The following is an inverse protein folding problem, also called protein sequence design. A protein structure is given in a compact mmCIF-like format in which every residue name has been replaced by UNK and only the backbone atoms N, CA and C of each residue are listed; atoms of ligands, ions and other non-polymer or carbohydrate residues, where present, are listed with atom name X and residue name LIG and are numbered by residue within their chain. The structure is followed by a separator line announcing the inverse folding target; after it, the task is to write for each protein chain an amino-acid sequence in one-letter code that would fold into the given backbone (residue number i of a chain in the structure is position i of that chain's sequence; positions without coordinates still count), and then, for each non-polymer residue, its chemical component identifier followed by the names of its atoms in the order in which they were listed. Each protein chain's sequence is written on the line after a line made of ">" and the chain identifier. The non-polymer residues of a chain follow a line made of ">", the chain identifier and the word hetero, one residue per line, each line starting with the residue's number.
data_IF_799179387525
#
_entry.id   IF_799179387525
#
_cell.length_a   1.000
_cell.length_b   1.000
_cell.length_c   1.000
_cell.angle_alpha   90.00
_cell.angle_beta   90.00
_cell.angle_gamma   90.00
#
_symmetry.space_group_name_H-M   'P 1'
#
loop_
_entity.id
_entity.type
_entity.pdbx_description
1 polymer ?
#
# COMPACT_ATOMS: atom_id res chain seq x y z
N UNK A 1 11.54 23.37 -4.52
CA UNK A 1 11.75 22.00 -4.29
C UNK A 1 10.54 21.33 -4.70
N UNK A 2 10.95 20.57 -5.62
CA UNK A 2 9.81 19.47 -6.07
C UNK A 2 10.14 17.79 -5.38
N UNK A 3 9.79 17.68 -4.54
CA UNK A 3 9.68 16.19 -3.77
C UNK A 3 9.16 15.60 -4.53
N UNK A 4 8.96 14.48 -5.21
CA UNK A 4 8.10 13.08 -5.56
C UNK A 4 8.39 12.31 -4.68
N UNK A 5 8.07 12.67 -3.50
CA UNK A 5 8.60 11.23 -2.33
C UNK A 5 7.14 11.13 -1.88
N UNK A 6 6.61 10.02 -1.62
CA UNK A 6 5.60 9.47 -1.06
C UNK A 6 5.70 9.12 0.14
N UNK A 7 4.99 9.52 0.96
CA UNK A 7 4.94 9.14 2.26
C UNK A 7 4.18 7.53 2.64
N UNK A 8 4.63 7.00 3.69
CA UNK A 8 3.66 6.05 4.30
C UNK A 8 2.15 6.07 4.20
N UNK A 9 1.90 7.00 4.47
CA UNK A 9 0.69 7.59 4.76
C UNK A 9 0.15 7.50 3.63
N UNK A 10 0.86 8.40 2.89
CA UNK A 10 0.06 8.73 0.90
C UNK A 10 0.01 6.81 0.66
N UNK A 11 1.24 6.18 0.33
CA UNK A 11 0.56 4.76 0.14
C UNK A 11 0.26 4.09 0.72
N UNK A 12 -0.18 3.95 1.87
CA UNK A 12 -1.42 3.38 2.83
C UNK A 12 -2.98 3.93 2.15
N UNK A 13 -3.02 5.28 2.27
CA UNK A 13 -4.19 5.70 1.53
C UNK A 13 -4.05 5.36 0.59
N UNK A 14 -3.75 5.36 -0.73
CA UNK A 14 -4.30 4.92 -1.95
C UNK A 14 -4.23 3.32 -1.59
N UNK A 15 -4.22 2.72 -0.89
CA UNK A 15 -4.25 1.29 -1.00
C UNK A 15 -5.13 0.99 0.14
N UNK A 16 -6.17 1.83 0.99
CA UNK A 16 -7.20 1.82 1.19
C UNK A 16 -8.38 2.22 0.39
N UNK A 17 -8.14 3.18 -0.57
CA UNK A 17 -9.09 3.68 -1.61
C UNK A 17 -9.14 2.33 -2.49
N UNK A 18 -7.87 1.70 -2.97
CA UNK A 18 -7.76 0.62 -4.06
C UNK A 18 -8.91 -0.63 -3.61
N UNK A 19 -8.45 -0.97 -2.15
CA UNK A 19 -9.60 -2.34 -1.81
C UNK A 19 -10.88 -1.41 -1.72
N UNK A 20 -11.05 -0.08 -1.30
CA UNK A 20 -12.68 0.13 -1.34
C UNK A 20 -13.23 0.09 -2.60
N UNK A 21 -12.64 0.69 -3.57
CA UNK A 21 -12.78 0.15 -4.99
C UNK A 21 -12.89 -1.12 -5.53
N UNK A 22 -12.20 -2.28 -5.17
CA UNK A 22 -12.79 -3.40 -5.53
C UNK A 22 -13.88 -3.56 -4.60
N UNK A 23 -14.36 -3.39 -3.57
CA UNK A 23 -15.82 -3.97 -3.02
C UNK A 23 -16.86 -2.87 -3.79
N UNK A 24 -16.68 -2.15 -4.02
CA UNK A 24 -17.46 -1.76 -4.98
C UNK A 24 -17.90 -2.37 -6.28
N UNK A 25 -16.66 -2.53 -6.90
CA UNK A 25 -16.50 -2.69 -8.84
C UNK A 25 -17.07 -3.99 -8.57
N UNK A 26 -16.87 -5.09 -7.45
CA UNK A 26 -17.41 -6.42 -7.51
C UNK A 26 -18.64 -6.11 -7.01
N UNK A 27 -19.54 -5.58 -6.35
CA UNK A 27 -20.17 -5.40 -6.14
C UNK A 27 -20.84 -6.24 -4.44
N UNK A 28 -20.03 -6.21 -3.61
CA UNK A 28 -19.70 -7.13 -2.46
C UNK A 28 -20.32 -6.31 -1.19
N UNK A 29 -20.91 -5.03 -1.40
CA UNK A 29 -21.34 -4.21 -0.70
C UNK A 29 -22.91 -4.66 -0.60
N UNK A 30 -23.45 -4.77 0.73
CA UNK A 30 -24.77 -5.68 0.85
C UNK A 30 -26.50 -4.50 0.00
N UNK A 31 -26.79 -5.50 -0.24
CA UNK A 31 -27.85 -5.20 -1.25
C UNK A 31 -28.61 -3.98 0.11
N UNK A 32 -29.16 -3.02 -0.58
CA UNK A 32 -29.98 -1.79 0.05
C UNK A 32 -31.37 -2.84 0.99
N UNK A 33 -31.50 -2.17 2.58
CA UNK A 33 -32.21 -2.96 3.34
C UNK A 33 -31.75 -4.40 3.88
N UNK A 34 -30.84 -4.92 3.92
CA UNK A 34 -29.95 -5.97 4.21
C UNK A 34 -29.55 -5.51 5.69
N UNK A 35 -29.72 -6.44 6.69
CA UNK A 35 -29.02 -6.53 7.89
C UNK A 35 -27.33 -6.69 7.88
N UNK A 36 -26.85 -7.35 6.86
CA UNK A 36 -25.73 -7.12 6.81
C UNK A 36 -25.01 -5.64 6.88
N UNK A 37 -23.91 -5.53 7.64
CA UNK A 37 -23.22 -4.83 7.42
C UNK A 37 -21.92 -4.58 6.22
N UNK A 38 -21.72 -3.28 5.61
CA UNK A 38 -20.70 -3.59 5.09
C UNK A 38 -19.14 -4.11 5.31
N UNK A 39 -18.73 -3.33 4.58
CA UNK A 39 -17.22 -3.64 4.72
C UNK A 39 -16.39 -2.55 5.21
N UNK A 40 -15.38 -2.54 6.21
CA UNK A 40 -14.39 -1.42 6.38
C UNK A 40 -13.27 -1.99 6.30
N UNK A 41 -12.59 -0.89 5.71
CA UNK A 41 -11.16 -0.51 5.51
C UNK A 41 -10.39 0.06 5.92
N UNK A 42 -9.39 -0.01 7.33
CA UNK A 42 -8.99 0.69 8.63
C UNK A 42 -7.33 0.37 8.28
N UNK A 43 -6.76 1.40 9.10
CA UNK A 43 -5.33 0.77 9.85
C UNK A 43 -5.57 0.19 10.46
N UNK A 44 -4.39 -0.98 11.00
CA UNK A 44 -4.20 -1.78 11.94
C UNK A 44 -4.54 -0.99 13.48
N UNK A 45 -4.08 -0.52 13.80
CA UNK A 45 -3.40 0.33 14.89
C UNK A 45 -4.85 1.15 15.32
N UNK A 46 -5.61 1.39 14.38
CA UNK A 46 -6.98 2.49 14.59
C UNK A 46 -8.15 1.42 14.58
N UNK A 47 -8.27 0.50 14.93
CA UNK A 47 -8.84 -0.74 14.21
C UNK A 47 -10.45 -0.45 15.45
N UNK A 48 -11.29 0.32 15.35
CA UNK A 48 -12.64 0.50 15.73
C UNK A 48 -13.91 -0.28 15.35
N UNK A 49 -14.13 -1.85 16.22
CA UNK A 49 -14.32 -3.08 15.38
C UNK A 49 -16.14 -2.93 15.02
N UNK A 50 -16.55 -2.05 15.48
CA UNK A 50 -18.41 -1.41 16.02
C UNK A 50 -19.00 -2.03 14.74
N UNK A 51 -18.90 -1.44 13.86
CA UNK A 51 -19.58 -1.19 12.76
C UNK A 51 -19.75 -1.84 11.49
N UNK A 52 -18.86 -2.93 11.24
CA UNK A 52 -18.57 -3.60 10.22
C UNK A 52 -18.78 -5.17 10.50
N UNK A 53 -18.95 -6.07 9.78
CA UNK A 53 -19.41 -7.50 9.58
C UNK A 53 -17.97 -7.92 8.84
N UNK A 54 -17.81 -7.39 7.89
CA UNK A 54 -16.02 -7.72 7.61
C UNK A 54 -15.39 -6.67 7.45
N UNK A 55 -13.62 -6.99 7.91
CA UNK A 55 -13.04 -5.79 8.02
C UNK A 55 -11.43 -6.22 7.20
N UNK A 56 -10.64 -5.37 6.50
CA UNK A 56 -9.55 -5.26 6.15
C UNK A 56 -8.68 -4.45 6.60
N UNK A 57 -7.65 -4.91 7.24
CA UNK A 57 -6.70 -3.99 8.26
C UNK A 57 -5.36 -4.08 7.45
N UNK A 58 -5.20 -3.37 7.41
CA UNK A 58 -3.43 -2.86 6.67
C UNK A 58 -2.60 -2.57 7.83
N UNK A 59 -1.63 -3.63 7.52
CA UNK A 59 -0.47 -3.32 8.70
C UNK A 59 1.00 -3.35 7.74
N UNK A 60 1.93 -2.27 7.83
CA UNK A 60 3.00 -1.96 7.59
C UNK A 60 3.83 -2.42 8.28
N UNK A 61 5.20 -3.26 7.17
CA UNK A 61 5.89 -3.86 7.93
C UNK A 61 7.03 -3.68 7.93
N UNK A 62 7.78 -3.41 6.87
CA UNK A 62 8.81 -2.67 6.47
C UNK A 62 9.02 -2.73 4.78
N UNK A 63 10.03 -1.66 4.61
CA UNK A 63 10.55 -1.06 3.63
C UNK A 63 11.85 -1.27 3.32
N UNK A 64 12.41 -1.29 2.05
CA UNK A 64 13.65 -1.90 1.40
C UNK A 64 13.82 -1.24 0.17
N UNK A 65 15.26 -0.65 -0.18
CA UNK A 65 15.53 -0.04 -1.00
C UNK A 65 15.80 -1.31 -2.43
N UNK A 66 15.90 -1.30 -3.59
CA UNK A 66 15.90 -2.35 -4.13
C UNK A 66 16.27 -1.40 -5.25
N UNK A 67 17.61 -2.11 -5.72
CA UNK A 67 17.98 -1.61 -6.70
C UNK A 67 19.43 -0.29 -6.55
N UNK A 68 19.92 -0.06 -7.82
CA UNK A 68 21.12 1.36 -7.55
C UNK A 68 19.87 2.54 -7.53
N UNK A 69 20.81 3.54 -6.34
CA UNK A 69 20.69 4.88 -6.41
C UNK A 69 20.95 5.34 -7.56
N UNK A 70 19.45 5.90 -8.18
CA UNK A 70 20.23 6.93 -9.69
C UNK A 70 20.25 8.55 -8.87
N UNK A 71 21.16 9.44 -9.38
CA UNK A 71 21.07 10.45 -9.22
C UNK A 71 21.35 10.97 -10.84
N UNK A 72 20.99 12.36 -10.75
CA UNK A 72 20.99 13.22 -12.08
C UNK A 72 21.26 14.57 -11.76
N UNK A 73 21.99 15.47 -12.50
CA UNK A 73 21.95 16.73 -12.05
C UNK A 73 21.37 17.73 -13.55
N UNK A 74 20.99 18.53 -12.93
CA UNK A 74 20.10 19.32 -13.67
C UNK A 74 20.55 20.87 -13.93
N UNK A 75 19.96 21.74 -14.32
CA UNK A 75 20.09 23.41 -14.06
C UNK A 75 18.25 23.39 -13.09
N UNK A 76 18.59 24.51 -12.20
CA UNK A 76 17.07 25.11 -11.52
C UNK A 76 16.90 25.50 -12.79
N UNK A 77 15.30 25.69 -13.02
CA UNK A 77 14.29 26.14 -13.84
C UNK A 77 14.27 27.30 -13.77
N UNK A 78 14.69 28.17 -12.50
CA UNK A 78 14.33 29.43 -13.19
C UNK A 78 15.83 30.29 -12.05
N UNK A 79 16.75 29.81 -12.18
CA UNK A 79 18.17 30.42 -11.82
C UNK A 79 19.60 29.34 -11.99
N UNK A 80 20.29 30.48 -12.80
CA UNK A 80 21.09 29.64 -13.65
C UNK A 80 22.40 29.58 -12.96
N UNK A 81 22.33 29.94 -11.42
CA UNK A 81 23.46 29.93 -11.03
C UNK A 81 23.40 28.73 -9.93
N UNK A 82 22.46 27.69 -9.58
CA UNK A 82 21.96 26.71 -9.24
C UNK A 82 21.89 25.72 -9.68
N UNK A 83 22.58 24.55 -9.57
CA UNK A 83 21.92 23.07 -10.11
C UNK A 83 21.05 22.58 -9.10
N UNK A 84 20.48 21.30 -9.71
CA UNK A 84 19.50 20.33 -9.11
C UNK A 84 20.30 19.59 -9.17
N UNK A 85 20.22 18.30 -8.24
CA UNK A 85 20.57 16.72 -8.05
C UNK A 85 19.37 16.08 -7.18
N UNK A 86 19.00 15.46 -8.50
CA UNK A 86 17.38 14.60 -8.23
C UNK A 86 18.30 13.30 -7.93
N UNK A 87 18.22 13.28 -6.74
CA UNK A 87 17.82 11.02 -6.33
C UNK A 87 16.75 10.55 -6.72
N UNK A 88 17.39 9.55 -7.37
CA UNK A 88 16.09 9.00 -7.48
C UNK A 88 16.29 6.84 -7.20
N UNK A 89 15.21 6.54 -6.52
CA UNK A 89 15.31 4.84 -6.00
C UNK A 89 14.35 4.58 -6.12
N UNK A 90 13.79 3.57 -6.27
CA UNK A 90 13.17 2.78 -5.93
C UNK A 90 12.43 1.81 -4.64
N UNK A 91 11.37 2.03 -3.70
CA UNK A 91 11.69 1.30 -2.78
C UNK A 91 10.41 0.01 -2.66
N UNK A 92 10.62 -1.16 -2.22
CA UNK A 92 9.98 -1.90 -1.76
C UNK A 92 9.26 -1.96 -0.32
N UNK A 93 7.56 -1.79 -0.52
CA UNK A 93 7.19 -1.74 0.76
C UNK A 93 6.50 -3.51 0.88
N UNK A 94 6.34 -3.72 2.04
CA UNK A 94 5.86 -4.73 2.42
C UNK A 94 4.61 -4.62 3.21
N UNK A 95 3.57 -4.97 3.14
CA UNK A 95 1.64 -4.81 3.88
C UNK A 95 1.44 -6.00 4.13
N UNK A 96 1.13 -6.09 5.35
CA UNK A 96 0.11 -7.59 6.03
C UNK A 96 -1.02 -6.64 5.96
N UNK A 97 -1.81 -7.59 4.71
CA UNK A 97 -3.44 -7.25 4.59
C UNK A 97 -4.41 -7.97 5.28
N UNK A 98 -4.47 -8.33 5.93
CA UNK A 98 -5.92 -8.74 7.31
C UNK A 98 -6.79 -8.45 6.67
N UNK A 99 -8.10 -9.79 6.94
CA UNK A 99 -9.28 -9.98 6.47
C UNK A 99 -9.83 -10.74 7.58
N UNK A 100 -10.47 -10.02 7.94
CA UNK A 100 -11.19 -10.36 9.12
C UNK A 100 -13.26 -10.50 8.76
N UNK A 101 -13.79 -11.96 9.52
CA UNK A 101 -14.93 -12.01 9.20
C UNK A 101 -15.82 -11.93 11.09
N UNK A 102 -16.63 -11.46 11.55
CA UNK A 102 -17.53 -11.93 12.45
C UNK A 102 -18.27 -12.60 11.94
N UNK A 103 -18.57 -13.37 12.96
CA UNK A 103 -19.47 -15.27 12.58
C UNK A 103 -20.17 -14.89 13.42
N UNK A 104 -21.67 -14.46 13.26
CA UNK A 104 -22.58 -15.32 14.36
C UNK A 104 -23.07 -16.46 13.67
N UNK A 105 -23.43 -17.57 15.23
CA UNK A 105 -23.70 -18.91 14.57
C UNK A 105 -24.95 -19.02 14.36
N UNK A 106 -25.58 -18.45 14.00
CA UNK A 106 -26.86 -18.19 13.37
C UNK A 106 -26.81 -17.77 11.90
N UNK A 107 -25.44 -17.17 11.53
CA UNK A 107 -25.03 -17.17 10.08
C UNK A 107 -25.14 -18.13 8.88
N UNK A 108 -24.49 -18.85 9.56
CA UNK A 108 -23.90 -20.44 8.39
C UNK A 108 -24.87 -20.48 7.34
N UNK A 109 -24.80 -20.19 6.22
CA UNK A 109 -25.63 -20.50 4.82
C UNK A 109 -24.70 -20.49 4.18
N UNK A 110 -24.83 -21.37 3.15
CA UNK A 110 -24.05 -21.98 1.89
C UNK A 110 -23.60 -20.61 1.34
N UNK A 111 -24.06 -19.44 1.55
CA UNK A 111 -23.63 -18.16 0.77
C UNK A 111 -22.38 -16.94 1.92
N UNK A 112 -22.21 -17.67 2.09
CA UNK A 112 -21.71 -17.39 3.76
C UNK A 112 -20.10 -17.24 2.93
N UNK A 113 -19.66 -15.54 3.00
CA UNK A 113 -18.06 -15.26 2.63
C UNK A 113 -17.84 -15.56 3.39
N UNK A 114 -16.31 -16.46 3.70
CA UNK A 114 -15.46 -16.66 4.72
C UNK A 114 -14.17 -15.54 4.49
N UNK A 115 -13.29 -15.24 5.72
CA UNK A 115 -12.05 -14.56 6.04
C UNK A 115 -10.76 -14.95 4.56
N UNK A 116 -10.94 -16.10 4.07
CA UNK A 116 -10.21 -16.69 3.36
C UNK A 116 -10.78 -16.50 2.07
N UNK A 117 -11.86 -16.73 1.57
CA UNK A 117 -12.57 -15.94 0.20
C UNK A 117 -12.21 -14.40 -0.03
N UNK A 118 -12.32 -13.65 1.11
CA UNK A 118 -12.20 -12.36 1.57
C UNK A 118 -10.97 -11.93 0.89
N UNK A 119 -9.65 -13.01 1.20
CA UNK A 119 -8.43 -12.35 0.98
C UNK A 119 -7.97 -13.30 -0.21
N UNK A 120 -8.78 -14.26 -0.47
CA UNK A 120 -8.72 -14.69 -2.36
C UNK A 120 -9.40 -13.91 -3.62
N UNK A 121 -10.33 -13.20 -2.69
CA UNK A 121 -10.94 -11.93 -3.87
C UNK A 121 -9.63 -10.41 -3.84
N UNK A 122 -9.25 -10.55 -2.71
CA UNK A 122 -8.31 -9.46 -2.85
C UNK A 122 -7.11 -9.57 -3.35
N UNK A 123 -6.50 -10.53 -3.29
CA UNK A 123 -5.30 -11.21 -4.28
C UNK A 123 -5.76 -11.11 -5.45
N UNK A 124 -6.96 -11.18 -5.90
CA UNK A 124 -7.19 -11.79 -7.22
C UNK A 124 -7.48 -10.34 -8.17
N UNK A 125 -7.89 -9.67 -6.96
CA UNK A 125 -8.07 -7.88 -7.32
C UNK A 125 -6.85 -7.14 -7.83
N UNK A 126 -5.61 -7.55 -6.72
CA UNK A 126 -4.52 -7.07 -6.79
C UNK A 126 -3.39 -7.72 -7.83
N UNK A 127 -3.55 -8.62 -8.06
CA UNK A 127 -2.87 -9.09 -9.13
C UNK A 127 -3.71 -8.53 -10.53
N UNK A 128 -4.81 -8.01 -11.12
CA UNK A 128 -5.51 -8.00 -11.82
C UNK A 128 -6.20 -6.56 -11.96
N UNK A 129 -6.88 -5.99 -11.63
CA UNK A 129 -7.64 -4.80 -11.56
C UNK A 129 -6.73 -3.44 -10.95
N UNK A 130 -6.79 -3.99 -9.70
CA UNK A 130 -6.15 -3.05 -8.26
C UNK A 130 -4.95 -2.66 -8.79
N UNK A 131 -3.94 -3.88 -9.61
CA UNK A 131 -2.41 -3.24 -9.99
C UNK A 131 -2.59 -2.34 -10.54
N UNK A 132 -3.81 -2.45 -11.98
CA UNK A 132 -3.46 -1.19 -12.87
C UNK A 132 -3.77 0.25 -12.66
N UNK A 133 -5.09 0.08 -11.17
CA UNK A 133 -5.23 1.17 -10.64
C UNK A 133 -4.21 2.08 -9.80
N UNK A 134 -3.49 0.86 -9.11
CA UNK A 134 -2.37 1.55 -8.36
C UNK A 134 -1.08 2.11 -9.27
N UNK A 135 -1.00 1.72 -10.01
CA UNK A 135 0.06 2.21 -11.48
C UNK A 135 -0.74 3.72 -11.75
N UNK A 136 -1.88 4.17 -11.60
CA UNK A 136 -1.85 5.18 -11.91
C UNK A 136 -1.09 6.37 -10.74
N UNK A 137 -1.48 5.70 -9.81
CA UNK A 137 -1.01 6.61 -8.88
C UNK A 137 0.98 6.18 -8.74
N UNK A 138 1.37 5.71 -9.49
CA UNK A 138 2.84 5.30 -9.50
C UNK A 138 2.82 4.43 -8.17
N UNK A 139 2.39 3.16 -8.06
CA UNK A 139 2.61 2.35 -6.86
C UNK A 139 2.69 0.95 -7.95
N UNK A 140 3.55 0.03 -8.19
CA UNK A 140 3.95 -1.12 -8.51
C UNK A 140 3.24 -2.68 -7.46
N UNK A 141 2.52 -3.25 -8.46
CA UNK A 141 2.17 -4.24 -7.19
C UNK A 141 3.54 -5.16 -7.94
N UNK A 142 3.73 -6.17 -6.76
CA UNK A 142 4.20 -7.58 -6.98
C UNK A 142 3.42 -8.60 -7.02
N UNK A 143 3.60 -9.44 -7.60
CA UNK A 143 2.96 -11.10 -7.69
C UNK A 143 3.09 -11.34 -6.34
N UNK A 144 1.45 -11.97 -5.54
CA UNK A 144 1.45 -12.35 -4.60
C UNK A 144 1.24 -13.76 -4.61
N UNK A 145 2.04 -14.20 -3.65
CA UNK A 145 2.09 -15.84 -3.44
C UNK A 145 0.49 -16.31 -2.58
N UNK A 146 -0.15 -16.54 -3.55
CA UNK A 146 -1.68 -17.62 -2.94
C UNK A 146 -1.44 -18.34 -1.66
N UNK A 147 -0.24 -19.20 -1.73
CA UNK A 147 -0.12 -20.50 -0.85
C UNK A 147 0.41 -19.67 0.74
N UNK A 148 0.55 -18.49 0.91
CA UNK A 148 1.09 -17.63 1.59
C UNK A 148 0.18 -16.92 2.61
N UNK A 149 -1.11 -17.49 2.39
CA UNK A 149 -2.55 -17.13 3.78
C UNK A 149 -2.21 -17.79 4.96
N UNK A 150 -1.99 -17.65 5.48
CA UNK A 150 -2.43 -17.69 7.47
C UNK A 150 -3.22 -17.24 7.96
N UNK A 151 -3.64 -18.16 8.11
CA UNK A 151 -5.28 -18.37 8.81
C UNK A 151 -5.19 -18.40 10.44
N UNK A 152 -5.59 -17.79 11.21
CA UNK A 152 -5.66 -17.58 12.43
C UNK A 152 -7.04 -17.52 13.27
N UNK A 153 -7.21 -18.75 14.32
CA UNK A 153 -8.14 -18.66 14.79
C UNK A 153 -7.98 -18.10 15.89
N UNK A 154 -8.98 -16.84 16.37
CA UNK A 154 -9.24 -16.01 17.65
C UNK A 154 -9.75 -16.88 18.87
N UNK A 155 -9.34 -17.14 19.84
CA UNK A 155 -10.19 -18.22 20.50
C UNK A 155 -11.09 -17.51 21.90
N UNK A 156 -10.96 -15.82 21.44
CA UNK A 156 -12.00 -14.75 22.17
C UNK A 156 -13.02 -15.06 21.58
N UNK A 157 -14.46 -15.00 22.88
CA UNK A 157 -15.68 -15.45 22.47
C UNK A 157 -16.83 -14.87 21.43
N UNK A 158 -15.60 -14.61 20.49
CA UNK A 158 -15.97 -13.68 19.28
C UNK A 158 -15.60 -14.44 17.98
N UNK A 159 -16.00 -15.24 17.12
CA UNK A 159 -15.70 -16.27 16.51
C UNK A 159 -14.72 -15.77 15.35
N UNK A 160 -13.90 -15.15 15.90
CA UNK A 160 -12.70 -14.29 14.28
C UNK A 160 -12.26 -15.15 13.78
N UNK A 161 -12.21 -15.29 12.95
CA UNK A 161 -11.32 -16.09 11.66
C UNK A 161 -10.61 -14.97 11.02
N UNK A 162 -9.39 -14.53 11.00
CA UNK A 162 -8.34 -14.05 10.38
C UNK A 162 -7.71 -14.86 9.46
N UNK A 163 -7.63 -14.38 7.78
CA UNK A 163 -6.69 -14.82 6.88
C UNK A 163 -5.66 -13.36 6.75
N UNK A 164 -4.45 -13.70 6.74
CA UNK A 164 -3.43 -12.80 6.14
C UNK A 164 -2.51 -12.76 5.38
N UNK A 165 -2.86 -11.82 4.71
CA UNK A 165 -1.29 -11.92 3.62
C UNK A 165 -0.59 -11.20 3.35
N UNK A 166 0.84 -10.60 2.64
CA UNK A 166 1.95 -10.02 2.48
C UNK A 166 1.18 -9.30 0.97
N UNK A 167 1.34 -7.92 0.83
CA UNK A 167 1.13 -7.45 0.10
C UNK A 167 2.27 -6.90 0.03
N UNK A 168 2.93 -7.31 -1.61
CA UNK A 168 4.68 -6.20 -1.44
C UNK A 168 4.13 -5.29 -2.95
N UNK A 169 4.67 -4.01 -2.50
CA UNK A 169 4.15 -2.93 -3.66
C UNK A 169 5.83 -2.17 -3.97
N UNK A 170 6.01 -1.37 -5.04
CA UNK A 170 7.08 -1.15 -5.77
C UNK A 170 6.48 0.48 -5.47
N UNK A 171 7.21 1.26 -4.92
CA UNK A 171 7.25 2.93 -4.85
C UNK A 171 8.09 3.83 -5.29
N UNK A 172 8.35 4.56 -6.29
CA UNK A 172 9.45 5.12 -6.88
C UNK A 172 9.55 6.55 -6.19
N UNK A 173 10.73 6.65 -5.46
CA UNK A 173 10.76 8.04 -4.80
C UNK A 173 11.77 9.09 -5.93
N UNK A 174 11.78 9.94 -5.00
CA UNK A 174 12.23 11.21 -6.24
C UNK A 174 12.59 12.25 -5.15
N UNK A 175 13.94 12.63 -4.45
CA UNK A 175 14.49 14.04 -3.64
C UNK A 175 15.25 15.20 -4.67
N UNK A 176 14.22 16.11 -4.85
CA UNK A 176 15.66 16.56 -5.41
C UNK A 176 15.79 18.01 -4.65
N UNK A 177 17.18 18.29 -4.24
CA UNK A 177 18.25 19.11 -3.65
C UNK A 177 18.48 20.36 -4.27
N UNK A 178 18.53 21.75 -4.02
CA UNK A 178 19.03 22.57 -5.08
C UNK A 178 20.60 23.00 -4.26
N UNK A 179 21.59 22.59 -5.29
CA UNK A 179 23.19 23.33 -4.78
C UNK A 179 23.57 24.63 -5.40
N UNK A 180 24.46 25.13 -5.23
CA UNK A 180 25.22 26.14 -5.43
C UNK A 180 26.25 25.35 -6.74
N UNK A 181 25.81 26.31 -7.85
CA UNK A 181 26.83 26.14 -8.96
C UNK A 181 27.99 26.27 -8.93
N UNK A 182 29.36 25.46 -8.82
CA UNK A 182 30.52 25.96 -8.97
C UNK A 182 30.51 26.71 -9.79
N UNK A 183 30.82 28.00 -10.01
CA UNK A 183 31.24 28.82 -11.26
C UNK A 183 32.44 28.76 -11.56
N UNK A 184 33.51 28.71 -11.29
CA UNK A 184 34.82 28.95 -11.05
C UNK A 184 35.65 28.00 -9.92
N UNK A 185 36.28 27.04 -10.77
CA UNK A 185 36.86 26.25 -10.06
C UNK A 185 38.56 26.51 -10.58
N UNK A 186 39.69 26.87 -9.53
CA UNK A 186 40.43 27.09 -9.44
C UNK A 186 41.40 25.63 -9.09
N UNK A 187 42.08 25.03 -9.74
CA UNK A 187 43.03 24.23 -9.12
C UNK A 187 44.00 24.67 -8.45
N UNK A 188 43.88 24.33 -7.21
CA UNK A 188 44.70 24.17 -6.04
C UNK A 188 46.21 23.38 -6.05
N UNK A 189 47.38 24.04 -6.91
CA UNK A 189 48.28 23.29 -6.89
C UNK A 189 48.92 22.96 -5.68
N UNK A 190 48.45 21.74 -5.37
CA UNK A 190 49.03 21.34 -3.66
C UNK A 190 50.60 21.53 -4.33
N UNK A 191 51.59 21.78 -3.15
CA UNK A 191 52.96 21.85 -3.15
C UNK A 191 53.21 20.44 -2.74
N UNK A 192 54.20 19.36 -3.30
CA UNK A 192 54.59 18.25 -2.69
C UNK A 192 55.51 18.35 -0.96
#
# INVERSE_FOLDING_TARGET
>A
MTTNFKTRYAVQKELIANISLAFESLQLQPAAGSTEKGWAVQEFAQASFNNADKIVLLDYMESNRVGFQGWKFGAAKNDNTKAVRVDDWLEEQTWLVHTLRRIKPSDVSASFMTCEDMAGILIGWFDGQGAIELKKHGIGTLRIDRNRIFVYNDESELYQKRAVFPLRIQVPQEISVQMSRVSEWTPGIYPV
#
